data_IF_455805733751
#
_entry.id   IF_455805733751
#
_cell.length_a   1.000
_cell.length_b   1.000
_cell.length_c   1.000
_cell.angle_alpha   90.00
_cell.angle_beta   90.00
_cell.angle_gamma   90.00
#
_symmetry.space_group_name_H-M   'P 1'
#
loop_
_entity.id
_entity.type
_entity.pdbx_description
1 polymer ?
#
# COMPACT_ATOMS: atom_id res chain seq x y z
N UNK A 1 -28.27 -23.26 21.22
CA UNK A 1 -29.35 -22.60 19.74
C UNK A 1 -28.10 -22.97 18.48
N UNK A 2 -29.34 -22.99 17.53
CA UNK A 2 -28.12 -23.60 16.02
C UNK A 2 -28.27 -22.15 15.18
N UNK A 3 -27.01 -21.77 14.65
CA UNK A 3 -26.53 -20.74 13.78
C UNK A 3 -26.76 -21.26 12.13
N UNK A 4 -27.27 -20.52 11.41
CA UNK A 4 -26.71 -20.57 9.83
C UNK A 4 -25.78 -20.54 9.46
N UNK A 5 -24.43 -21.05 8.65
CA UNK A 5 -23.50 -20.60 7.74
C UNK A 5 -23.95 -20.36 6.91
N UNK A 6 -23.04 -19.22 6.11
CA UNK A 6 -23.76 -18.53 4.80
C UNK A 6 -22.75 -19.15 3.59
N UNK A 7 -21.50 -19.84 3.93
CA UNK A 7 -20.88 -20.24 3.24
C UNK A 7 -20.86 -21.39 2.96
N UNK A 8 -21.57 -22.91 3.66
CA UNK A 8 -22.13 -23.86 3.28
C UNK A 8 -23.41 -24.27 3.95
N UNK A 9 -24.00 -22.91 4.02
CA UNK A 9 -25.73 -23.17 3.98
C UNK A 9 -26.21 -23.96 4.72
N UNK A 10 -25.06 -24.47 5.99
CA UNK A 10 -25.79 -25.53 6.74
C UNK A 10 -26.15 -24.92 8.15
N UNK A 11 -26.84 -25.90 9.36
CA UNK A 11 -27.30 -25.32 10.58
C UNK A 11 -26.36 -25.89 11.04
N UNK A 12 -25.09 -25.49 12.02
CA UNK A 12 -24.52 -25.33 12.85
C UNK A 12 -25.00 -25.08 14.79
N UNK A 13 -24.54 -26.21 15.72
CA UNK A 13 -24.39 -25.71 16.95
C UNK A 13 -23.51 -24.44 17.34
N UNK A 14 -24.06 -23.70 18.10
CA UNK A 14 -22.98 -22.23 18.57
C UNK A 14 -21.49 -22.60 18.68
N UNK A 15 -21.12 -23.48 19.70
CA UNK A 15 -19.56 -24.12 19.59
C UNK A 15 -18.97 -24.11 18.38
N UNK A 16 -20.00 -24.15 17.23
CA UNK A 16 -19.20 -25.22 16.14
C UNK A 16 -19.17 -23.60 15.18
N UNK A 17 -19.57 -22.15 15.83
CA UNK A 17 -19.62 -21.44 14.77
C UNK A 17 -18.53 -20.82 15.16
N UNK A 18 -17.85 -19.91 14.79
CA UNK A 18 -16.41 -19.12 14.42
C UNK A 18 -16.50 -17.57 14.41
N UNK A 19 -16.40 -16.56 15.19
CA UNK A 19 -16.10 -15.11 15.06
C UNK A 19 -15.05 -14.61 15.03
N UNK A 20 -14.53 -14.20 13.56
CA UNK A 20 -13.91 -13.43 13.11
C UNK A 20 -13.70 -11.53 14.31
N UNK A 21 -12.75 -12.04 15.29
CA UNK A 21 -12.64 -11.04 16.02
C UNK A 21 -12.54 -9.28 15.35
N UNK A 22 -11.85 -9.23 14.18
CA UNK A 22 -11.68 -8.16 13.69
C UNK A 22 -12.90 -7.34 12.62
N UNK A 23 -13.95 -8.34 12.51
CA UNK A 23 -14.69 -8.08 11.38
C UNK A 23 -16.62 -8.36 12.10
N UNK A 24 -16.25 -9.21 13.28
CA UNK A 24 -17.53 -9.97 13.93
C UNK A 24 -18.39 -11.09 12.99
N UNK A 25 -17.94 -11.13 11.73
CA UNK A 25 -18.73 -11.98 10.79
C UNK A 25 -18.36 -13.45 11.30
N UNK A 26 -19.39 -14.49 11.49
CA UNK A 26 -19.32 -15.91 12.08
C UNK A 26 -19.78 -16.44 10.83
N UNK A 27 -18.95 -18.02 11.14
CA UNK A 27 -19.05 -18.82 10.32
C UNK A 27 -18.54 -20.68 10.70
N UNK A 28 -19.26 -21.20 10.34
CA UNK A 28 -19.06 -22.45 10.97
C UNK A 28 -17.17 -22.76 10.94
N UNK A 29 -16.87 -23.54 11.96
CA UNK A 29 -15.34 -23.84 11.65
C UNK A 29 -14.98 -24.50 10.79
N UNK A 30 -15.83 -25.65 10.00
CA UNK A 30 -15.05 -26.42 8.75
C UNK A 30 -15.17 -25.15 7.89
N UNK A 31 -16.05 -24.64 7.48
CA UNK A 31 -15.65 -23.54 6.49
C UNK A 31 -14.35 -22.96 6.89
N UNK A 32 -14.19 -22.14 7.63
CA UNK A 32 -13.13 -21.45 7.85
C UNK A 32 -11.60 -22.23 8.05
N UNK A 33 -11.95 -23.18 8.51
CA UNK A 33 -10.54 -24.31 8.22
C UNK A 33 -9.95 -25.01 6.78
N UNK A 34 -11.32 -25.20 6.29
CA UNK A 34 -10.88 -25.48 4.78
C UNK A 34 -10.34 -24.12 3.98
N UNK A 35 -11.40 -23.09 4.06
CA UNK A 35 -10.63 -21.57 3.16
C UNK A 35 -9.18 -21.32 3.85
N UNK A 36 -8.96 -21.37 5.08
CA UNK A 36 -7.22 -21.27 5.70
C UNK A 36 -6.25 -22.14 4.74
N UNK A 37 -6.87 -23.33 5.12
CA UNK A 37 -6.27 -24.66 4.31
C UNK A 37 -5.56 -24.35 3.05
N UNK A 38 -6.86 -23.71 2.35
CA UNK A 38 -6.95 -23.58 0.95
C UNK A 38 -5.76 -22.41 0.85
N UNK A 39 -5.88 -21.13 1.31
CA UNK A 39 -5.45 -20.18 1.41
C UNK A 39 -3.67 -20.31 1.73
N UNK A 40 -3.04 -21.39 2.59
CA UNK A 40 -2.03 -21.66 2.63
C UNK A 40 -1.18 -22.11 1.98
N UNK A 41 -2.11 -23.37 1.44
CA UNK A 41 -1.41 -24.49 0.35
C UNK A 41 -1.22 -24.13 -0.80
N UNK A 42 -2.06 -22.58 -0.98
CA UNK A 42 -1.75 -21.90 -2.47
C UNK A 42 -0.37 -20.97 -2.22
N UNK A 43 0.12 -20.85 -0.71
CA UNK A 43 1.23 -20.11 -0.30
C UNK A 43 0.72 -18.70 -0.23
N UNK A 44 -0.29 -18.25 -0.25
CA UNK A 44 -0.94 -17.07 0.41
C UNK A 44 -0.18 -17.34 2.50
N UNK A 45 0.65 -16.04 2.73
CA UNK A 45 0.51 -16.05 4.27
C UNK A 45 -0.38 -15.40 4.95
N UNK A 46 -1.20 -14.51 4.21
CA UNK A 46 -2.39 -13.55 4.55
C UNK A 46 -3.50 -13.88 4.05
N UNK A 47 -4.39 -14.37 5.18
CA UNK A 47 -5.80 -14.73 4.88
C UNK A 47 -6.97 -13.90 4.97
N UNK A 48 -7.42 -13.55 4.38
CA UNK A 48 -8.93 -12.85 4.18
C UNK A 48 -10.42 -13.06 4.97
N UNK A 49 -10.60 -12.59 5.38
CA UNK A 49 -12.20 -12.93 5.63
C UNK A 49 -13.17 -13.73 4.83
N UNK A 50 -13.84 -14.40 5.43
CA UNK A 50 -15.02 -15.28 3.92
C UNK A 50 -16.08 -14.16 3.85
N UNK A 51 -16.37 -13.24 4.44
CA UNK A 51 -17.11 -12.64 4.01
C UNK A 51 -17.48 -11.75 3.11
N UNK A 52 -18.00 -11.64 2.13
CA UNK A 52 -17.56 -10.65 0.51
C UNK A 52 -17.40 -9.28 0.66
N UNK A 53 -15.86 -9.05 0.00
CA UNK A 53 -16.02 -7.60 -0.23
C UNK A 53 -15.31 -7.10 1.50
N UNK A 54 -15.59 -7.84 2.66
CA UNK A 54 -14.43 -7.91 3.70
C UNK A 54 -12.58 -7.78 3.82
N UNK A 55 -12.19 -6.63 3.86
CA UNK A 55 -10.91 -6.55 3.83
C UNK A 55 -10.20 -6.82 5.24
N UNK A 56 -10.95 -7.44 6.73
CA UNK A 56 -10.31 -8.16 7.41
C UNK A 56 -9.47 -9.04 7.66
N UNK A 57 -7.98 -9.45 7.94
CA UNK A 57 -7.96 -10.57 8.09
C UNK A 57 -7.80 -11.55 8.99
N UNK A 58 -7.99 -12.47 9.03
CA UNK A 58 -8.38 -13.76 9.97
C UNK A 58 -6.69 -13.87 10.42
N UNK A 59 -6.50 -13.61 12.11
CA UNK A 59 -5.71 -13.71 12.64
C UNK A 59 -4.77 -15.14 13.11
N UNK A 60 -4.00 -15.50 13.29
CA UNK A 60 -3.50 -17.06 12.95
C UNK A 60 -3.68 -17.35 14.49
N UNK A 61 -3.33 -16.56 15.71
CA UNK A 61 -3.65 -16.61 17.00
C UNK A 61 -5.41 -17.43 17.25
N UNK A 62 -6.05 -16.39 16.86
CA UNK A 62 -7.93 -16.54 16.62
C UNK A 62 -8.02 -18.13 15.96
N UNK A 63 -7.38 -18.87 15.06
CA UNK A 63 -8.00 -20.23 15.01
C UNK A 63 -6.91 -21.14 14.79
N UNK A 64 -5.50 -20.86 14.82
CA UNK A 64 -4.64 -22.31 15.17
C UNK A 64 -5.25 -23.52 15.69
N UNK A 65 -5.69 -23.52 16.96
CA UNK A 65 -6.46 -24.43 17.79
C UNK A 65 -7.34 -25.35 17.13
N UNK A 66 -8.03 -24.79 16.00
CA UNK A 66 -8.81 -25.40 15.33
C UNK A 66 -8.56 -26.37 13.95
N UNK A 67 -7.09 -25.58 13.34
CA UNK A 67 -6.63 -26.01 12.25
C UNK A 67 -5.94 -27.42 12.64
N UNK A 68 -5.52 -28.54 11.26
CA UNK A 68 -4.81 -29.12 11.18
C UNK A 68 -3.55 -28.72 11.47
N UNK A 69 -2.84 -29.95 12.57
CA UNK A 69 -1.10 -29.23 12.78
C UNK A 69 -0.53 -28.77 11.34
N UNK A 70 0.04 -29.71 10.41
CA UNK A 70 0.66 -29.41 9.11
C UNK A 70 0.17 -27.66 8.46
N UNK A 71 -1.19 -27.80 8.81
CA UNK A 71 -1.88 -26.58 7.99
C UNK A 71 -0.98 -25.55 9.55
N UNK A 72 -1.25 -25.54 10.46
CA UNK A 72 -0.81 -24.57 11.37
C UNK A 72 0.60 -24.09 11.12
N UNK A 73 1.60 -25.20 11.45
CA UNK A 73 2.97 -24.93 11.20
C UNK A 73 3.16 -24.39 9.99
N UNK A 74 2.76 -24.78 8.65
CA UNK A 74 3.00 -24.62 7.20
C UNK A 74 2.48 -22.62 7.59
N UNK A 75 2.08 -22.07 7.99
CA UNK A 75 1.19 -20.93 8.51
C UNK A 75 2.41 -20.37 9.22
N UNK A 76 2.10 -20.70 10.20
CA UNK A 76 3.94 -20.26 10.98
C UNK A 76 4.65 -19.57 10.55
N UNK A 77 5.31 -20.99 9.76
CA UNK A 77 6.62 -20.66 8.60
C UNK A 77 6.25 -19.61 7.88
N UNK A 78 5.19 -19.13 6.91
CA UNK A 78 4.87 -18.58 5.93
C UNK A 78 5.04 -17.00 6.76
N UNK A 79 4.07 -16.56 7.93
CA UNK A 79 4.20 -15.43 8.58
C UNK A 79 5.75 -15.53 9.27
N UNK A 80 6.57 -16.49 9.96
CA UNK A 80 7.60 -15.96 10.00
C UNK A 80 8.77 -15.88 8.77
N UNK A 81 8.29 -16.33 7.76
CA UNK A 81 9.30 -15.96 6.69
C UNK A 81 8.99 -14.04 5.97
N UNK A 82 7.97 -14.66 6.08
CA UNK A 82 7.30 -12.28 6.14
C UNK A 82 8.07 -11.38 7.03
N UNK A 83 7.84 -11.64 8.31
CA UNK A 83 8.69 -11.35 9.56
C UNK A 83 10.14 -10.99 9.08
N UNK A 84 10.36 -12.18 9.12
CA UNK A 84 12.23 -12.04 9.13
C UNK A 84 12.58 -12.18 7.39
N UNK A 85 11.63 -11.60 6.53
CA UNK A 85 12.18 -11.82 5.32
C UNK A 85 12.84 -10.11 4.80
N UNK A 86 14.01 -10.09 5.01
CA UNK A 86 15.00 -8.96 4.83
C UNK A 86 14.71 -8.44 2.89
N UNK A 87 13.81 -8.61 2.68
CA UNK A 87 13.93 -8.24 1.66
C UNK A 87 12.08 -7.81 1.01
N UNK A 88 11.93 -6.53 0.31
CA UNK A 88 10.76 -5.85 0.17
C UNK A 88 10.37 -6.06 -1.20
N UNK A 89 9.08 -6.66 -1.33
CA UNK A 89 8.91 -6.91 -2.94
C UNK A 89 8.07 -5.32 -3.62
N UNK A 90 8.44 -4.57 -4.56
CA UNK A 90 8.27 -3.51 -4.90
C UNK A 90 7.55 -3.85 -6.46
N UNK A 91 6.59 -3.17 -6.95
CA UNK A 91 6.21 -3.35 -8.40
C UNK A 91 6.54 -1.55 -9.40
N UNK A 92 7.06 -1.83 -10.26
CA UNK A 92 7.08 -0.96 -11.23
C UNK A 92 5.67 -0.10 -11.06
N UNK A 93 5.36 0.84 -11.09
CA UNK A 93 3.98 1.70 -11.20
C UNK A 93 3.89 2.33 -12.38
N UNK A 94 4.91 2.17 -13.33
CA UNK A 94 4.26 2.49 -15.06
C UNK A 94 3.80 1.17 -15.27
N UNK A 95 2.75 1.55 -15.96
CA UNK A 95 1.30 -0.07 -16.56
C UNK A 95 2.34 -0.64 -18.10
N UNK A 96 2.57 0.05 -18.55
CA UNK A 96 3.42 -0.68 -19.55
C UNK A 96 4.89 -1.42 -19.10
N UNK A 97 5.01 -1.34 -18.17
CA UNK A 97 6.33 -1.90 -17.39
C UNK A 97 5.84 -3.28 -16.40
N UNK A 98 5.42 -2.68 -15.64
CA UNK A 98 5.04 -3.44 -14.20
C UNK A 98 6.16 -4.41 -13.84
N UNK A 99 7.04 -4.41 -14.20
CA UNK A 99 8.23 -5.63 -13.32
C UNK A 99 7.94 -5.66 -11.84
N UNK A 100 8.25 -6.52 -11.57
CA UNK A 100 8.50 -6.92 -9.75
C UNK A 100 9.80 -6.87 -9.54
N UNK A 101 10.30 -5.91 -8.52
CA UNK A 101 11.75 -5.71 -8.13
C UNK A 101 12.00 -5.68 -6.72
N UNK A 102 12.65 -6.38 -5.95
CA UNK A 102 13.13 -7.13 -4.90
C UNK A 102 14.31 -5.86 -4.28
N UNK A 103 13.77 -4.69 -3.19
CA UNK A 103 14.75 -4.60 -2.37
C UNK A 103 15.02 -4.94 -1.22
N UNK A 104 16.31 -4.66 -0.63
CA UNK A 104 16.21 -4.84 0.49
C UNK A 104 15.57 -3.88 1.75
N UNK A 105 14.85 -4.19 2.66
CA UNK A 105 14.10 -3.67 3.56
C UNK A 105 14.59 -3.34 4.80
N UNK A 106 14.38 -2.04 4.81
CA UNK A 106 15.28 -0.90 5.33
C UNK A 106 16.36 -0.11 4.20
N UNK A 107 16.95 -0.42 3.59
CA UNK A 107 17.02 0.41 2.72
C UNK A 107 16.68 1.66 2.12
N UNK A 108 16.23 2.60 2.89
CA UNK A 108 15.40 3.83 2.56
C UNK A 108 15.67 4.36 1.30
N UNK A 109 15.56 3.56 0.55
CA UNK A 109 15.74 3.96 -1.18
C UNK A 109 14.20 4.50 -1.40
N UNK A 110 13.43 5.88 -1.41
CA UNK A 110 12.46 6.50 -2.06
C UNK A 110 12.78 6.30 -3.06
N UNK A 111 13.67 6.67 -3.34
CA UNK A 111 14.01 7.03 -4.82
C UNK A 111 14.48 5.40 -5.79
N UNK A 112 13.41 4.66 -6.60
CA UNK A 112 13.93 3.88 -7.16
C UNK A 112 13.87 3.75 -8.35
N UNK A 113 15.01 3.17 -9.23
CA UNK A 113 14.97 3.29 -10.86
C UNK A 113 14.38 1.94 -11.16
N UNK A 114 13.27 1.92 -11.68
CA UNK A 114 12.99 0.80 -12.46
C UNK A 114 14.43 -0.28 -13.62
N UNK A 115 14.85 -1.46 -13.38
CA UNK A 115 15.82 -1.83 -14.16
C UNK A 115 15.54 -2.81 -15.40
N UNK A 116 14.01 -2.65 -15.80
CA UNK A 116 13.94 -2.90 -17.12
C UNK A 116 13.66 -1.40 -18.25
N UNK A 117 12.93 -0.33 -17.32
CA UNK A 117 12.53 0.74 -17.51
C UNK A 117 13.54 2.20 -17.76
N UNK A 118 14.67 2.05 -17.11
CA UNK A 118 15.03 2.71 -16.14
C UNK A 118 14.49 3.76 -15.62
N UNK A 119 12.98 4.26 -15.39
CA UNK A 119 12.60 5.37 -14.91
C UNK A 119 12.52 5.35 -13.20
N UNK A 120 12.47 6.43 -12.72
CA UNK A 120 12.36 6.58 -11.33
C UNK A 120 10.93 6.55 -10.88
N UNK A 121 11.08 5.50 -9.90
CA UNK A 121 9.59 5.58 -8.78
C UNK A 121 9.65 6.15 -7.48
N UNK A 122 8.73 6.44 -6.62
CA UNK A 122 8.42 6.19 -5.40
C UNK A 122 8.69 4.58 -4.59
N UNK A 123 9.66 4.31 -4.16
CA UNK A 123 9.20 2.60 -3.24
C UNK A 123 8.42 2.43 -2.74
N UNK A 124 7.79 3.75 -1.76
CA UNK A 124 7.15 3.95 -0.79
C UNK A 124 5.80 4.44 -0.74
N UNK A 125 5.77 5.00 -1.98
CA UNK A 125 4.34 5.12 -2.59
C UNK A 125 3.64 4.79 -3.51
N UNK A 126 4.45 3.76 -4.25
CA UNK A 126 4.49 2.92 -5.70
C UNK A 126 3.52 3.49 -6.47
N UNK A 127 4.57 5.58 -6.66
CA UNK A 127 3.71 5.99 -8.25
C UNK A 127 5.33 6.47 -8.90
N UNK A 128 5.20 7.15 -9.84
CA UNK A 128 5.91 7.66 -10.18
C UNK A 128 6.65 8.64 -9.53
N UNK A 129 8.27 8.75 -9.77
CA UNK A 129 8.85 9.92 -8.38
C UNK A 129 8.41 11.28 -8.65
N UNK A 130 8.03 11.66 -7.08
CA UNK A 130 7.53 13.10 -6.79
C UNK A 130 8.49 14.09 -6.26
N UNK A 131 9.79 14.02 -7.30
CA UNK A 131 10.77 15.14 -6.66
C UNK A 131 10.25 16.84 -6.24
N UNK A 132 10.88 17.15 -4.87
CA UNK A 132 10.65 18.39 -4.54
C UNK A 132 9.23 18.05 -3.63
N UNK A 133 8.43 17.09 -3.61
CA UNK A 133 7.50 16.70 -2.38
C UNK A 133 7.52 15.61 -1.89
N UNK A 134 7.36 15.66 -0.79
CA UNK A 134 7.38 14.56 0.67
C UNK A 134 6.60 13.14 0.54
N UNK A 135 6.93 12.11 1.06
CA UNK A 135 5.96 11.07 0.87
C UNK A 135 4.35 11.29 1.76
N UNK A 136 4.20 12.23 2.42
CA UNK A 136 3.36 12.57 3.98
C UNK A 136 2.55 13.60 2.57
N UNK A 137 3.63 14.85 2.04
CA UNK A 137 2.93 15.16 1.57
C UNK A 137 1.88 15.59 0.02
N UNK A 138 2.58 14.22 -0.84
CA UNK A 138 1.92 13.35 -1.76
C UNK A 138 0.59 12.52 -1.52
N UNK A 139 0.94 12.13 -0.54
CA UNK A 139 -0.44 11.15 0.06
C UNK A 139 -1.44 12.28 0.47
N UNK A 140 -1.52 13.34 1.10
CA UNK A 140 -1.90 14.22 1.52
C UNK A 140 -2.86 15.21 0.67
N UNK A 141 -1.92 15.81 -0.50
CA UNK A 141 -2.05 16.62 -1.86
C UNK A 141 -3.21 15.83 -3.11
N UNK A 142 -2.61 14.43 -3.24
CA UNK A 142 -3.32 13.84 -4.06
C UNK A 142 -4.73 13.08 -3.66
N UNK A 143 -5.53 13.42 -2.90
CA UNK A 143 -6.63 13.24 -2.69
C UNK A 143 -7.20 14.50 -3.13
N UNK A 144 -7.40 15.41 -3.00
CA UNK A 144 -8.20 16.21 -4.05
C UNK A 144 -7.80 17.00 -5.42
N UNK A 145 -8.27 17.46 -6.40
CA UNK A 145 -7.99 17.72 -7.56
C UNK A 145 -6.94 18.82 -7.41
N UNK A 146 -7.43 20.11 -6.29
CA UNK A 146 -6.38 20.98 -6.21
C UNK A 146 -5.01 20.84 -5.40
N UNK A 147 -4.79 19.64 -4.70
CA UNK A 147 -3.72 19.27 -4.20
C UNK A 147 -2.66 18.32 -5.72
N UNK A 148 -3.27 18.16 -6.42
CA UNK A 148 -2.81 17.24 -7.76
C UNK A 148 -2.27 18.62 -8.66
N UNK A 149 -3.21 19.91 -8.41
CA UNK A 149 -2.54 20.64 -9.64
C UNK A 149 -1.27 21.99 -8.97
N UNK A 150 -1.48 21.56 -7.24
CA UNK A 150 -0.27 21.91 -6.67
C UNK A 150 1.34 21.34 -7.15
N UNK A 151 0.80 20.01 -6.79
CA UNK A 151 1.93 19.08 -6.88
C UNK A 151 2.40 19.06 -8.33
N UNK A 152 1.91 18.99 -9.60
CA UNK A 152 1.71 19.88 -10.80
C UNK A 152 2.38 20.69 -10.99
N UNK A 153 2.35 22.06 -10.84
CA UNK A 153 3.17 23.09 -10.59
C UNK A 153 4.09 23.28 -9.84
N UNK A 154 4.27 22.95 -8.57
CA UNK A 154 5.69 22.40 -8.25
C UNK A 154 6.76 21.70 -8.88
N UNK A 155 6.41 20.51 -9.74
CA UNK A 155 7.13 19.52 -11.03
C UNK A 155 7.41 20.87 -12.10
N UNK A 156 6.21 21.69 -12.40
CA UNK A 156 6.97 21.91 -13.46
C UNK A 156 8.14 23.75 -13.25
N UNK A 157 7.60 23.85 -11.72
CA UNK A 157 8.67 25.25 -11.04
C UNK A 157 9.76 24.70 -10.90
N UNK A 158 10.24 23.21 -10.72
CA UNK A 158 11.66 22.72 -10.30
C UNK A 158 12.45 22.47 -12.14
N UNK A 159 11.62 22.06 -12.86
CA UNK A 159 11.81 22.06 -14.46
C UNK A 159 12.41 23.00 -15.03
N UNK A 160 11.65 23.98 -14.70
CA UNK A 160 11.80 25.29 -15.56
C UNK A 160 12.54 26.65 -14.43
N UNK A 161 12.86 25.55 -13.73
CA UNK A 161 14.02 26.69 -12.41
C UNK A 161 13.20 27.99 -12.18
N UNK A 162 11.98 28.11 -11.82
CA UNK A 162 11.28 28.87 -11.31
C UNK A 162 11.21 29.05 -9.90
N UNK A 163 11.54 30.14 -9.13
CA UNK A 163 11.12 30.60 -7.93
C UNK A 163 10.35 31.42 -6.89
N UNK A 164 9.91 31.41 -6.17
CA UNK A 164 8.71 32.44 -5.37
C UNK A 164 9.11 33.24 -4.73
N UNK A 165 8.36 34.80 -5.42
CA UNK A 165 8.78 35.87 -4.68
C UNK A 165 8.76 35.68 -3.43
N UNK A 166 9.29 36.19 -2.12
CA UNK A 166 8.99 36.03 -1.43
C UNK A 166 7.96 37.22 -0.33
N UNK A 167 7.81 38.23 -1.20
CA UNK A 167 6.54 39.43 -1.14
C UNK A 167 5.40 38.99 -1.25
N UNK A 168 5.23 38.12 -2.17
CA UNK A 168 3.89 37.82 -3.04
C UNK A 168 3.38 36.49 -3.27
N UNK A 169 4.45 35.76 -2.86
CA UNK A 169 4.29 33.82 -3.30
C UNK A 169 4.19 33.35 -4.58
N UNK A 170 4.26 34.14 -5.54
CA UNK A 170 4.02 33.92 -6.70
C UNK A 170 5.27 33.38 -7.57
N UNK A 171 5.40 32.14 -8.33
CA UNK A 171 6.45 31.97 -9.11
C UNK A 171 6.57 32.95 -9.89
N UNK A 172 7.74 32.77 -10.43
CA UNK A 172 9.11 33.86 -10.70
C UNK A 172 9.84 33.67 -11.92
N UNK A 173 9.79 33.88 -12.86
CA UNK A 173 10.94 33.53 -14.04
C UNK A 173 11.96 34.15 -14.22
N UNK A 174 13.18 33.44 -14.26
CA UNK A 174 14.24 34.74 -14.49
C UNK A 174 14.56 34.47 -16.42
N UNK A 175 14.08 35.60 -17.02
CA UNK A 175 14.38 35.71 -18.34
C UNK A 175 16.10 35.69 -18.58
N UNK A 176 16.86 36.53 -18.43
CA UNK A 176 17.96 37.08 -18.61
C UNK A 176 18.85 37.52 -17.85
N UNK A 177 20.00 37.52 -17.29
CA UNK A 177 20.69 38.62 -16.91
C UNK A 177 21.05 38.14 -15.64
N UNK A 178 20.98 39.31 -14.48
CA UNK A 178 21.99 39.31 -13.23
C UNK A 178 20.62 38.16 -12.39
N UNK A 179 21.25 38.13 -10.57
CA UNK A 179 20.44 37.67 -9.70
C UNK A 179 19.72 38.04 -8.81
N UNK A 180 19.92 39.32 -9.05
CA UNK A 180 18.83 40.26 -8.87
C UNK A 180 17.72 40.41 -9.87
N UNK A 181 16.18 39.85 -9.22
CA UNK A 181 15.08 39.57 -9.92
C UNK A 181 13.77 40.70 -9.40
N UNK A 182 13.21 41.52 -10.51
CA UNK A 182 11.88 42.19 -9.82
C UNK A 182 10.78 41.44 -10.13
N UNK A 183 9.97 41.15 -9.46
CA UNK A 183 8.58 40.81 -9.35
C UNK A 183 7.88 41.59 -9.94
N UNK A 184 7.15 41.01 -10.74
CA UNK A 184 5.65 41.98 -11.61
C UNK A 184 4.74 41.68 -11.10
N UNK A 185 4.35 41.54 -10.05
CA UNK A 185 2.91 41.40 -9.44
C UNK A 185 3.19 42.75 -8.03
N UNK A 186 4.33 43.03 -7.58
CA UNK A 186 4.73 44.37 -6.93
C UNK A 186 5.06 45.26 -7.93
N UNK A 187 4.25 46.51 -8.32
CA UNK A 187 4.65 47.65 -8.45
C UNK A 187 5.28 48.39 -7.55
N UNK A 188 6.75 48.72 -7.43
CA UNK A 188 7.50 49.85 -6.61
C UNK A 188 6.38 51.19 -7.15
#
# INVERSE_FOLDING_TARGET
MKKLCEICLENKEEGNMFEINTCLHSFCRDCVIKHVSTKIENGYSSVSCLALNCPSIIDFHSCWRMLPKEIGEKWNKALCEVLYSTEEKVVCPFKDCSVGITLERGASIRDCECPLCHRLFCATCEVPWHDGVTCEEYKRLYKNEEGRNEILMKKLASQMKWMKCPKCNFFVEKIYGCLHITCRFINF
#
